data_IF_432551633537
#
_entry.id   IF_432551633537
#
_cell.length_a   1.000
_cell.length_b   1.000
_cell.length_c   1.000
_cell.angle_alpha   90.00
_cell.angle_beta   90.00
_cell.angle_gamma   90.00
#
_symmetry.space_group_name_H-M   'P 1'
#
loop_
_entity.id
_entity.type
_entity.pdbx_description
1 polymer ?
#
# COMPACT_ATOMS: atom_id res chain seq x y z
N UNK A 1 -48.53 -5.17 16.84
CA UNK A 1 -47.55 -4.39 15.59
C UNK A 1 -46.42 -3.68 16.07
N UNK A 2 -45.43 -4.64 16.42
CA UNK A 2 -44.29 -3.92 17.41
C UNK A 2 -43.31 -3.85 16.34
N UNK A 3 -42.96 -2.95 16.57
CA UNK A 3 -41.69 -1.71 16.10
C UNK A 3 -40.55 -2.30 15.75
N UNK A 4 -40.19 -2.97 14.86
CA UNK A 4 -38.56 -4.03 14.98
C UNK A 4 -37.77 -3.18 15.66
N UNK A 5 -36.95 -3.22 16.86
CA UNK A 5 -36.03 -3.06 17.46
C UNK A 5 -34.82 -2.68 16.62
N UNK A 6 -34.38 -1.51 15.61
CA UNK A 6 -33.14 -1.58 14.89
C UNK A 6 -31.57 -1.68 16.49
N UNK A 7 -31.00 -2.36 15.88
CA UNK A 7 -30.05 -2.80 17.15
C UNK A 7 -29.46 -1.13 16.63
N UNK A 8 -29.51 -0.70 18.18
CA UNK A 8 -28.44 0.83 18.15
C UNK A 8 -27.23 0.51 18.29
N UNK A 9 -26.67 1.68 17.59
CA UNK A 9 -25.07 1.35 16.94
C UNK A 9 -24.22 1.46 18.15
N UNK A 10 -23.14 1.15 18.09
CA UNK A 10 -22.42 0.53 19.34
C UNK A 10 -21.98 1.82 20.00
N UNK A 11 -21.88 3.10 18.88
CA UNK A 11 -21.22 4.51 19.57
C UNK A 11 -22.61 5.30 20.13
N UNK A 12 -23.29 4.98 20.84
CA UNK A 12 -24.43 5.49 21.34
C UNK A 12 -24.14 5.46 22.61
N UNK A 13 -23.34 4.29 23.16
CA UNK A 13 -23.08 4.09 24.73
C UNK A 13 -21.62 4.29 24.64
N UNK A 14 -20.97 4.76 24.39
CA UNK A 14 -19.80 5.12 24.60
C UNK A 14 -19.57 6.89 24.41
N UNK A 15 -18.47 7.56 25.62
CA UNK A 15 -18.05 8.30 25.73
C UNK A 15 -17.51 9.26 24.23
N UNK A 16 -17.79 10.37 24.34
CA UNK A 16 -16.54 10.98 22.90
C UNK A 16 -15.40 10.62 23.52
N UNK A 17 -14.35 10.89 24.42
CA UNK A 17 -13.27 10.55 24.71
C UNK A 17 -12.62 9.19 24.96
N UNK A 18 -13.51 8.20 24.33
CA UNK A 18 -13.12 6.64 24.41
C UNK A 18 -13.09 6.68 23.04
N UNK A 19 -14.31 6.81 22.51
CA UNK A 19 -14.51 6.72 20.54
C UNK A 19 -12.86 7.51 20.13
N UNK A 20 -12.16 8.66 20.63
CA UNK A 20 -11.15 9.19 20.10
C UNK A 20 -9.78 8.40 20.33
N UNK A 21 -9.51 7.81 21.60
CA UNK A 21 -8.86 7.00 21.98
C UNK A 21 -8.91 5.71 21.50
N UNK A 22 -10.20 5.02 21.19
CA UNK A 22 -10.17 4.02 19.76
C UNK A 22 -9.82 3.92 18.70
N UNK A 23 -9.90 5.64 18.03
CA UNK A 23 -9.54 5.39 17.10
C UNK A 23 -8.08 6.42 16.58
N UNK A 24 -7.49 6.56 17.64
CA UNK A 24 -6.08 6.85 18.08
C UNK A 24 -5.24 5.32 18.06
N UNK A 25 -5.75 4.30 18.77
CA UNK A 25 -5.45 3.08 18.89
C UNK A 25 -5.35 2.51 17.42
N UNK A 26 -6.22 2.54 16.42
CA UNK A 26 -6.17 1.63 15.31
C UNK A 26 -5.62 2.99 14.65
N UNK A 27 -5.81 3.96 14.51
CA UNK A 27 -4.34 4.49 13.68
C UNK A 27 -2.85 4.40 14.34
N UNK A 28 -2.49 4.28 15.66
CA UNK A 28 -0.88 3.64 16.15
C UNK A 28 -0.85 2.50 15.77
N UNK A 29 -1.65 1.10 15.39
CA UNK A 29 -1.33 0.04 14.67
C UNK A 29 -1.08 -0.23 13.21
N UNK A 30 -1.72 1.27 12.43
CA UNK A 30 -1.16 1.58 11.18
C UNK A 30 0.42 2.79 11.12
N UNK A 31 0.46 2.98 11.99
CA UNK A 31 1.79 4.04 12.01
C UNK A 31 2.72 2.59 12.21
N UNK A 32 2.84 1.67 13.29
CA UNK A 32 3.53 0.07 13.65
C UNK A 32 3.51 -0.46 12.27
N UNK A 33 2.88 -0.39 11.40
CA UNK A 33 2.88 -1.18 9.77
C UNK A 33 3.57 -0.32 9.23
N UNK A 34 3.40 0.74 9.00
CA UNK A 34 4.23 2.14 7.85
C UNK A 34 5.61 1.97 8.95
N UNK A 35 5.89 2.04 10.13
CA UNK A 35 7.51 1.83 10.12
C UNK A 35 7.85 0.42 9.75
N UNK A 36 7.14 -0.95 10.11
CA UNK A 36 7.86 -2.18 10.27
C UNK A 36 8.22 -2.42 8.53
N UNK A 37 7.31 -1.78 7.54
CA UNK A 37 7.53 -1.80 6.50
C UNK A 37 8.48 -1.00 6.04
N UNK A 38 8.92 0.06 5.90
CA UNK A 38 9.81 1.21 5.19
C UNK A 38 10.83 1.15 5.83
N UNK A 39 10.98 0.72 7.65
CA UNK A 39 12.59 1.12 8.15
C UNK A 39 13.45 0.77 7.38
N UNK A 40 13.07 -0.73 7.29
CA UNK A 40 13.66 -1.67 6.52
C UNK A 40 14.57 -1.22 5.76
N UNK A 41 13.95 -0.38 4.42
CA UNK A 41 14.91 0.29 3.69
C UNK A 41 15.65 1.16 3.64
N UNK A 42 15.58 1.91 4.65
CA UNK A 42 16.44 3.34 5.30
C UNK A 42 18.02 2.47 6.02
N UNK A 43 17.56 0.83 6.88
CA UNK A 43 18.70 0.05 7.37
C UNK A 43 18.69 -0.94 6.76
N UNK A 44 18.47 -0.76 5.07
CA UNK A 44 19.02 -2.06 4.67
C UNK A 44 21.00 -2.34 4.84
N UNK A 45 21.56 -1.32 4.34
CA UNK A 45 23.18 -1.65 5.32
C UNK A 45 23.15 -2.44 6.07
N UNK A 46 22.76 -1.91 7.18
CA UNK A 46 22.69 -2.13 8.57
C UNK A 46 22.48 -3.64 9.06
N UNK A 47 21.24 -4.40 8.26
CA UNK A 47 20.61 -5.28 8.12
C UNK A 47 21.58 -6.22 7.42
N UNK A 48 21.91 -5.97 6.60
CA UNK A 48 23.10 -6.42 5.54
C UNK A 48 24.00 -7.05 6.35
N UNK A 49 25.30 -5.83 6.62
CA UNK A 49 26.01 -6.17 7.48
C UNK A 49 26.08 -6.59 8.66
N UNK A 50 25.03 -6.92 9.61
CA UNK A 50 24.86 -7.34 10.33
C UNK A 50 23.93 -8.72 10.60
N UNK A 51 23.22 -9.52 9.18
CA UNK A 51 23.08 -10.65 9.03
C UNK A 51 23.84 -12.06 7.87
N UNK A 52 24.89 -10.58 6.97
CA UNK A 52 25.60 -11.40 5.68
C UNK A 52 27.12 -10.78 5.79
N UNK A 53 28.00 -10.77 7.09
CA UNK A 53 29.30 -9.94 6.95
C UNK A 53 29.76 -10.48 6.37
N UNK A 54 30.30 -11.79 6.03
CA UNK A 54 31.40 -12.65 5.25
C UNK A 54 30.90 -12.26 3.90
N UNK A 55 29.67 -12.13 3.03
CA UNK A 55 29.06 -11.62 1.99
C UNK A 55 29.27 -9.99 1.66
N UNK A 56 28.82 -9.38 2.61
CA UNK A 56 29.64 -7.51 1.97
C UNK A 56 31.07 -7.53 2.63
N UNK A 57 32.06 -8.22 3.22
CA UNK A 57 33.30 -8.24 2.55
C UNK A 57 33.58 -8.83 1.42
N UNK A 58 33.19 -9.70 0.72
CA UNK A 58 33.89 -9.85 -0.59
C UNK A 58 33.05 -9.66 -1.73
N UNK A 59 31.66 -9.11 -1.82
CA UNK A 59 30.37 -8.99 -2.46
C UNK A 59 29.56 -7.92 -2.07
N UNK A 60 30.21 -6.20 -1.57
CA UNK A 60 28.66 -5.91 -0.92
C UNK A 60 28.08 -4.83 -1.91
N UNK A 61 28.17 -5.42 -3.08
CA UNK A 61 26.56 -5.08 -3.70
C UNK A 61 25.63 -6.81 -3.59
N UNK A 62 26.65 -7.79 -4.04
CA UNK A 62 25.80 -9.00 -4.00
C UNK A 62 25.03 -9.07 -2.64
N UNK A 63 25.63 -8.39 -1.44
CA UNK A 63 25.13 -8.72 -0.26
C UNK A 63 24.17 -7.21 -0.04
N UNK A 64 23.75 -6.21 -0.19
CA UNK A 64 22.95 -5.56 -0.21
C UNK A 64 21.57 -6.32 -1.18
N UNK A 65 22.11 -6.72 -2.49
CA UNK A 65 20.73 -7.14 -3.15
C UNK A 65 20.28 -8.57 -2.44
N UNK A 66 21.17 -8.94 -1.57
CA UNK A 66 20.53 -10.17 -1.13
C UNK A 66 19.53 -9.60 0.27
N UNK A 67 19.99 -9.04 0.85
CA UNK A 67 19.78 -8.28 1.92
C UNK A 67 18.33 -7.76 1.84
N UNK A 68 18.06 -7.17 0.78
CA UNK A 68 16.49 -6.67 -0.32
C UNK A 68 15.33 -7.92 -0.11
N UNK A 69 15.73 -8.99 0.10
CA UNK A 69 15.22 -10.09 -0.30
C UNK A 69 14.01 -10.56 1.14
N UNK A 70 14.78 -9.56 2.06
CA UNK A 70 13.73 -9.52 3.78
C UNK A 70 12.49 -8.65 3.47
N UNK A 71 12.86 -7.81 2.47
CA UNK A 71 11.51 -6.63 1.96
C UNK A 71 10.54 -7.39 0.95
N UNK A 72 11.00 -7.39 0.26
CA UNK A 72 10.63 -9.33 -0.62
C UNK A 72 9.34 -10.14 -0.07
N UNK A 73 10.04 -10.56 1.29
CA UNK A 73 9.33 -11.44 2.25
C UNK A 73 8.34 -10.99 2.60
N UNK A 74 8.51 -9.61 3.46
CA UNK A 74 7.44 -9.11 4.28
C UNK A 74 6.56 -8.76 3.20
N UNK A 75 6.38 -8.01 1.58
CA UNK A 75 5.30 -7.63 1.00
C UNK A 75 4.86 -8.75 0.57
N UNK A 76 5.32 -10.37 -0.02
CA UNK A 76 5.02 -11.47 -0.41
C UNK A 76 3.82 -11.56 0.58
N UNK A 77 4.54 -12.02 2.16
CA UNK A 77 3.34 -12.04 3.35
C UNK A 77 2.45 -11.24 3.35
N UNK A 78 2.22 -10.15 2.72
CA UNK A 78 1.22 -9.17 2.79
C UNK A 78 -0.19 -9.43 1.59
N UNK A 79 0.99 -9.78 0.31
CA UNK A 79 -0.27 -10.17 -0.53
C UNK A 79 -0.70 -11.84 -0.31
N UNK A 80 -0.40 -12.54 0.02
CA UNK A 80 -0.69 -13.71 0.90
C UNK A 80 -1.75 -13.53 2.28
N UNK A 81 -1.17 -12.36 2.72
CA UNK A 81 -2.29 -12.50 3.85
C UNK A 81 -3.41 -11.78 4.03
N UNK A 82 -3.30 -10.54 3.01
CA UNK A 82 -4.43 -9.47 2.35
C UNK A 82 -5.73 -10.15 2.56
N UNK A 83 -6.00 -10.88 1.24
CA UNK A 83 -7.14 -11.78 1.26
C UNK A 83 -7.95 -12.79 2.02
N UNK A 84 -6.65 -13.60 2.48
CA UNK A 84 -7.02 -14.46 3.28
C UNK A 84 -7.69 -14.58 4.81
N UNK A 85 -6.82 -13.43 5.09
CA UNK A 85 -7.22 -13.00 6.05
C UNK A 85 -8.55 -12.17 6.01
N UNK A 86 -8.88 -11.02 5.17
CA UNK A 86 -9.98 -10.82 4.66
C UNK A 86 -10.95 -11.89 4.80
N UNK A 87 -10.69 -12.52 3.91
CA UNK A 87 -12.00 -13.74 3.73
C UNK A 87 -12.26 -14.38 5.16
N UNK A 88 -11.34 -14.74 6.07
CA UNK A 88 -11.35 -15.33 7.45
C UNK A 88 -12.18 -14.25 8.39
N UNK A 89 -12.18 -12.70 8.07
CA UNK A 89 -12.39 -12.03 8.94
C UNK A 89 -14.23 -11.82 8.84
N UNK A 90 -14.64 -12.82 8.02
CA UNK A 90 -16.22 -12.61 8.18
C UNK A 90 -16.53 -13.61 9.20
N UNK A 91 -15.82 -14.66 10.13
CA UNK A 91 -16.32 -15.47 10.78
C UNK A 91 -15.97 -14.86 12.29
N UNK A 92 -15.10 -13.74 12.37
CA UNK A 92 -14.96 -13.40 13.57
C UNK A 92 -15.44 -11.51 13.85
N UNK A 93 -15.36 -11.46 15.12
CA UNK A 93 -15.97 -9.95 15.27
C UNK A 93 -14.97 -8.96 14.90
N UNK A 94 -15.35 -8.32 14.46
CA UNK A 94 -14.47 -6.58 14.19
C UNK A 94 -12.94 -6.82 15.50
N UNK A 95 -13.60 -6.37 16.81
CA UNK A 95 -12.53 -6.28 17.57
C UNK A 95 -11.52 -7.30 17.81
N UNK A 96 -12.75 -8.57 18.16
CA UNK A 96 -11.50 -9.96 18.16
C UNK A 96 -10.36 -9.73 16.86
N UNK A 97 -10.74 -9.56 15.57
CA UNK A 97 -9.78 -10.11 14.24
C UNK A 97 -9.00 -8.74 14.77
N UNK A 98 -8.98 -7.59 15.04
CA UNK A 98 -8.20 -6.47 14.72
C UNK A 98 -7.26 -6.88 15.85
N UNK A 99 -7.67 -6.88 16.92
CA UNK A 99 -6.59 -7.68 18.42
C UNK A 99 -5.72 -8.94 18.02
N UNK A 100 -6.46 -9.91 17.62
CA UNK A 100 -5.39 -10.96 17.09
C UNK A 100 -4.74 -10.51 15.86
N UNK A 101 -4.63 -9.92 15.01
CA UNK A 101 -4.00 -9.31 13.83
C UNK A 101 -2.72 -7.78 14.88
N UNK A 102 -2.95 -7.13 16.03
CA UNK A 102 -2.15 -6.50 16.15
C UNK A 102 -1.35 -7.59 17.08
N UNK A 103 -1.71 -8.70 18.07
CA UNK A 103 -0.90 -9.49 18.52
C UNK A 103 0.09 -10.02 17.59
N UNK A 104 -0.35 -10.72 16.31
CA UNK A 104 0.73 -11.29 15.17
C UNK A 104 1.62 -10.59 14.83
N UNK A 105 1.25 -8.97 14.67
CA UNK A 105 2.01 -8.18 13.83
C UNK A 105 2.81 -7.55 15.07
N UNK A 106 2.46 -7.71 16.29
CA UNK A 106 3.54 -7.76 17.78
C UNK A 106 4.89 -8.80 17.39
N UNK A 107 4.16 -9.97 17.71
CA UNK A 107 5.35 -11.25 17.61
C UNK A 107 5.97 -11.57 16.23
N UNK A 108 5.41 -11.01 15.41
CA UNK A 108 6.34 -11.48 14.00
C UNK A 108 7.34 -9.94 13.60
N UNK A 109 6.91 -9.11 14.07
CA UNK A 109 7.77 -7.98 14.13
C UNK A 109 9.03 -7.93 15.41
N UNK A 110 8.55 -8.65 16.45
CA UNK A 110 9.49 -9.15 18.00
C UNK A 110 10.63 -10.32 16.69
N UNK A 111 9.95 -11.44 16.33
CA UNK A 111 10.78 -12.18 15.57
C UNK A 111 11.73 -11.62 14.74
N UNK A 112 11.18 -10.78 13.58
CA UNK A 112 12.27 -10.60 12.66
C UNK A 112 13.16 -9.41 13.15
N UNK A 113 13.20 -8.61 14.55
CA UNK A 113 14.47 -8.42 15.14
C UNK A 113 15.36 -9.40 15.98
N UNK A 114 14.79 -10.56 16.61
CA UNK A 114 15.74 -11.38 17.48
C UNK A 114 16.40 -12.66 16.62
N UNK A 115 15.78 -12.87 15.21
CA UNK A 115 16.44 -13.87 14.89
C UNK A 115 18.26 -14.07 14.26
N UNK A 116 18.88 -14.82 14.46
CA UNK A 116 20.22 -14.58 14.94
C UNK A 116 20.64 -15.32 12.87
N UNK A 117 19.89 -15.73 12.29
CA UNK A 117 20.50 -15.72 11.08
C UNK A 117 19.52 -15.21 9.59
N UNK A 118 20.32 -14.35 8.38
CA UNK A 118 19.32 -14.19 7.27
C UNK A 118 18.05 -14.91 7.04
N UNK A 119 18.00 -15.87 7.07
CA UNK A 119 17.05 -16.77 6.52
C UNK A 119 15.75 -16.77 7.63
N UNK A 120 16.32 -16.88 8.45
CA UNK A 120 15.21 -17.03 10.24
C UNK A 120 14.76 -15.14 9.85
N UNK A 121 15.19 -14.26 9.47
CA UNK A 121 14.68 -12.99 9.86
C UNK A 121 13.84 -13.26 8.70
N UNK A 122 14.06 -13.65 7.38
CA UNK A 122 13.36 -13.58 6.11
C UNK A 122 12.30 -14.30 6.26
N UNK A 123 12.36 -15.28 7.01
CA UNK A 123 11.07 -16.10 7.07
C UNK A 123 9.67 -15.04 8.27
N UNK A 124 10.68 -14.91 9.40
CA UNK A 124 10.21 -14.21 10.54
C UNK A 124 9.36 -12.93 9.72
N UNK A 125 10.07 -11.67 8.48
CA UNK A 125 9.25 -11.07 7.94
C UNK A 125 8.44 -11.02 6.91
N UNK A 126 8.29 -12.49 6.40
CA UNK A 126 7.29 -13.03 6.11
C UNK A 126 5.52 -13.05 6.32
N UNK A 127 6.31 -13.86 7.92
CA UNK A 127 5.37 -14.06 8.66
C UNK A 127 4.73 -12.76 9.19
N UNK A 128 5.44 -11.84 9.33
CA UNK A 128 5.27 -10.42 9.77
C UNK A 128 3.99 -9.66 8.79
N UNK A 129 4.72 -10.09 7.26
CA UNK A 129 3.60 -9.21 6.58
C UNK A 129 2.32 -9.86 6.17
N UNK A 130 1.94 -11.31 7.21
CA UNK A 130 0.40 -11.91 6.34
C UNK A 130 -0.75 -11.01 7.50
N UNK A 131 -0.36 -10.39 8.49
CA UNK A 131 -1.61 -9.87 9.55
C UNK A 131 -1.75 -8.21 8.76
N UNK A 132 -0.83 -7.66 8.18
CA UNK A 132 -0.43 -5.97 7.72
C UNK A 132 -1.84 -5.87 6.81
N UNK A 133 -2.15 -6.75 5.68
CA UNK A 133 -3.33 -6.26 4.69
C UNK A 133 -4.64 -6.40 5.62
N UNK A 134 -5.16 -7.20 6.20
CA UNK A 134 -6.27 -7.90 6.69
C UNK A 134 -6.29 -6.21 7.52
N UNK A 135 -4.95 -5.89 8.47
CA UNK A 135 -5.69 -4.77 10.32
C UNK A 135 -6.20 -3.49 9.09
N UNK A 136 -5.64 -2.95 7.84
CA UNK A 136 -5.98 -1.93 7.43
C UNK A 136 -7.72 -2.03 7.10
N UNK A 137 -7.66 -3.35 6.56
CA UNK A 137 -9.40 -3.43 6.48
C UNK A 137 -10.32 -3.63 7.28
N UNK A 138 -9.94 -4.44 8.61
CA UNK A 138 -10.72 -4.70 9.80
C UNK A 138 -10.33 -3.23 10.57
N UNK A 139 -9.29 -2.48 10.31
CA UNK A 139 -9.42 -0.96 11.11
C UNK A 139 -10.44 -0.04 10.48
N UNK A 140 -10.39 0.29 8.69
CA UNK A 140 -11.04 0.90 8.30
C UNK A 140 -12.58 0.64 8.59
N UNK A 141 -13.34 -0.37 9.15
CA UNK A 141 -14.09 -0.86 8.86
C UNK A 141 -14.91 -0.73 10.46
N UNK A 142 -14.08 -1.00 11.23
CA UNK A 142 -14.14 -0.64 12.70
C UNK A 142 -14.36 0.72 13.31
N UNK A 143 -13.04 1.36 12.42
CA UNK A 143 -12.99 3.48 12.74
C UNK A 143 -14.48 3.94 12.22
N UNK A 144 -15.21 3.48 11.14
CA UNK A 144 -16.26 3.77 10.53
C UNK A 144 -17.71 3.29 11.64
N UNK A 145 -17.12 2.21 12.00
CA UNK A 145 -18.47 1.54 12.83
C UNK A 145 -18.93 2.60 14.26
N UNK A 146 -17.70 3.09 14.84
CA UNK A 146 -17.07 4.14 15.74
C UNK A 146 -17.73 5.41 15.68
N UNK A 147 -17.50 5.84 13.94
CA UNK A 147 -17.57 7.18 13.99
C UNK A 147 -19.19 7.54 13.45
N UNK A 148 -20.01 6.30 13.18
CA UNK A 148 -21.07 6.42 13.69
C UNK A 148 -21.58 6.25 11.97
N UNK A 149 -22.88 6.13 11.25
CA UNK A 149 -23.31 6.08 9.70
C UNK A 149 -23.06 7.02 8.88
N UNK A 150 -22.47 6.34 7.81
CA UNK A 150 -21.83 7.17 6.39
C UNK A 150 -20.80 7.34 6.56
N UNK A 151 -19.82 6.79 7.59
CA UNK A 151 -18.53 7.51 8.05
C UNK A 151 -17.20 6.48 7.34
N UNK A 152 -17.82 5.46 6.02
CA UNK A 152 -17.08 4.76 5.82
C UNK A 152 -15.77 5.29 5.41
N UNK A 153 -15.79 6.53 4.25
CA UNK A 153 -14.08 7.06 4.08
C UNK A 153 -13.79 7.60 5.17
N UNK A 154 -13.93 8.27 5.84
CA UNK A 154 -13.45 8.91 6.81
C UNK A 154 -12.69 7.96 8.22
N UNK A 155 -13.61 6.46 8.04
CA UNK A 155 -12.44 5.25 8.99
C UNK A 155 -11.49 4.92 8.25
N UNK A 156 -11.74 5.11 6.58
CA UNK A 156 -10.29 4.21 5.91
C UNK A 156 -9.18 5.45 5.82
N UNK A 157 -9.49 6.79 5.91
CA UNK A 157 -8.94 7.99 6.47
C UNK A 157 -7.92 7.88 7.34
N UNK A 158 -8.88 7.49 8.30
CA UNK A 158 -8.07 7.70 9.78
C UNK A 158 -7.24 6.51 10.12
N UNK A 159 -8.14 5.09 9.48
CA UNK A 159 -7.12 3.86 9.21
C UNK A 159 -5.84 3.76 8.80
N UNK A 160 -5.57 4.69 7.37
CA UNK A 160 -4.58 4.75 6.85
C UNK A 160 -3.58 6.46 7.38
N UNK A 161 -4.17 7.26 7.90
CA UNK A 161 -3.34 8.11 8.74
C UNK A 161 -2.12 7.76 9.46
N UNK A 162 -2.45 7.06 10.41
CA UNK A 162 -1.18 6.16 10.80
C UNK A 162 0.07 5.44 10.17
N UNK A 163 -0.27 5.52 8.90
CA UNK A 163 0.90 5.39 8.01
C UNK A 163 0.98 5.84 7.76
N UNK A 164 0.88 7.51 7.12
CA UNK A 164 0.94 8.57 6.66
C UNK A 164 1.98 9.69 7.99
N UNK A 165 1.81 8.79 8.52
CA UNK A 165 2.90 9.87 10.07
C UNK A 165 3.70 8.69 10.52
N UNK A 166 4.04 7.62 10.05
CA UNK A 166 5.02 6.95 10.05
C UNK A 166 5.54 7.19 8.98
N UNK A 167 5.54 7.69 7.67
CA UNK A 167 6.49 7.45 6.26
C UNK A 167 6.86 9.06 6.66
N UNK A 168 6.13 10.24 7.20
CA UNK A 168 6.57 11.41 7.02
C UNK A 168 7.52 11.70 8.73
N UNK A 169 7.34 10.97 9.72
CA UNK A 169 7.82 11.10 10.95
C UNK A 169 8.50 9.80 11.63
N UNK A 170 7.64 8.78 11.35
CA UNK A 170 8.16 7.31 12.27
C UNK A 170 9.67 6.89 11.41
N UNK A 171 9.66 6.61 10.09
CA UNK A 171 10.34 6.15 9.82
C UNK A 171 12.04 6.71 9.39
N UNK A 172 11.98 8.19 9.21
CA UNK A 172 12.80 9.01 9.37
C UNK A 172 13.46 8.73 10.94
N UNK A 173 13.20 8.92 11.80
CA UNK A 173 12.88 8.67 13.37
C UNK A 173 13.81 7.39 13.72
N UNK A 174 12.92 6.57 13.19
CA UNK A 174 13.18 5.25 12.94
C UNK A 174 14.96 4.33 12.35
N UNK A 175 14.78 4.74 11.45
CA UNK A 175 16.11 5.22 10.83
C UNK A 175 17.40 5.38 11.74
N UNK A 176 17.17 6.49 11.91
CA UNK A 176 18.08 7.72 12.66
C UNK A 176 18.46 6.65 14.20
N UNK A 177 17.81 6.46 14.58
CA UNK A 177 17.70 5.36 16.21
C UNK A 177 18.38 4.04 15.40
N UNK A 178 18.11 3.60 14.30
CA UNK A 178 18.80 2.24 14.23
C UNK A 178 19.59 2.14 13.30
N UNK A 179 20.41 3.24 12.97
CA UNK A 179 21.65 3.39 12.67
C UNK A 179 22.54 3.81 13.90
N UNK A 180 22.14 4.83 14.74
CA UNK A 180 22.91 5.03 16.37
C UNK A 180 22.77 3.53 17.11
N UNK A 181 21.49 2.99 17.48
CA UNK A 181 21.19 2.01 18.30
C UNK A 181 21.23 0.31 17.84
N UNK A 182 21.13 0.11 16.61
CA UNK A 182 21.25 -0.85 15.27
C UNK A 182 19.45 -1.55 15.25
N UNK A 183 19.86 -1.97 13.80
CA UNK A 183 18.56 -2.18 13.42
C UNK A 183 17.76 -2.80 14.29
N UNK A 184 18.32 -4.21 15.02
CA UNK A 184 17.06 -4.94 15.69
C UNK A 184 16.62 -4.23 17.12
N UNK A 185 17.50 -3.14 17.69
CA UNK A 185 16.40 -1.72 18.45
C UNK A 185 14.91 -1.82 17.94
N UNK A 186 15.19 -1.44 16.42
CA UNK A 186 14.22 -0.55 15.95
C UNK A 186 12.56 -1.42 15.92
N UNK A 187 13.32 -2.78 15.78
CA UNK A 187 12.62 -3.64 15.70
C UNK A 187 11.62 -4.22 16.97
N UNK A 188 12.47 -4.07 17.64
CA UNK A 188 12.41 -4.30 19.70
C UNK A 188 11.45 -2.89 19.44
N UNK A 189 11.51 -1.80 19.16
CA UNK A 189 10.11 -0.54 19.55
C UNK A 189 9.33 -0.82 18.71
N UNK A 190 9.31 -1.24 17.29
CA UNK A 190 8.09 -1.32 16.66
C UNK A 190 7.11 -2.68 17.49
N UNK A 191 7.56 -3.55 17.65
CA UNK A 191 7.25 -4.94 18.45
C UNK A 191 6.25 -4.18 19.72
N UNK A 192 7.34 -3.41 20.31
CA UNK A 192 6.42 -2.19 21.53
C UNK A 192 5.54 -1.76 21.50
N UNK A 193 5.29 -0.90 19.94
CA UNK A 193 4.42 0.05 19.49
C UNK A 193 3.39 -1.14 19.07
N UNK A 194 3.01 -2.28 18.76
CA UNK A 194 2.09 -2.97 18.31
C UNK A 194 1.78 -3.95 19.61
N UNK A 195 2.49 -3.81 20.27
CA UNK A 195 2.05 -4.02 21.82
C UNK A 195 1.25 -3.36 22.72
N UNK A 196 1.59 -2.09 22.52
CA UNK A 196 0.73 -0.67 23.06
C UNK A 196 -0.55 -0.69 22.57
N UNK A 197 -0.60 -0.97 20.68
CA UNK A 197 -1.74 -0.74 19.61
C UNK A 197 -2.64 -1.96 20.67
N UNK A 198 -2.27 -3.33 20.72
CA UNK A 198 -2.78 -4.02 21.44
C UNK A 198 -3.77 -3.42 23.18
N UNK A 199 -3.05 -3.22 23.78
CA UNK A 199 -3.79 -2.73 24.83
C UNK A 199 -4.50 -1.47 24.52
N UNK A 200 -4.66 -0.46 24.05
CA UNK A 200 -4.76 0.05 23.58
C UNK A 200 -6.39 -0.07 23.22
N UNK A 201 -6.26 -0.80 22.12
CA UNK A 201 -7.46 -1.09 21.85
C UNK A 201 -8.55 -2.27 22.66
N UNK A 202 -7.82 -2.97 23.18
CA UNK A 202 -7.95 -3.79 24.52
C UNK A 202 -9.42 -2.95 25.28
N UNK A 203 -8.62 -2.03 26.02
CA UNK A 203 -8.51 -0.75 26.35
C UNK A 203 -10.10 -0.16 26.37
N UNK A 204 -10.33 0.47 25.03
CA UNK A 204 -10.68 1.55 24.19
C UNK A 204 -11.77 0.85 23.42
N UNK A 205 -11.92 -0.18 22.69
CA UNK A 205 -12.89 -0.45 21.94
C UNK A 205 -13.89 -1.46 22.25
N UNK A 206 -15.07 -1.08 22.19
CA UNK A 206 -16.14 -2.21 22.91
C UNK A 206 -16.22 -3.62 21.97
N UNK A 207 -16.56 -4.63 22.73
CA UNK A 207 -16.89 -5.60 22.08
C UNK A 207 -17.70 -5.45 20.78
N UNK A 208 -17.56 -5.90 19.74
CA UNK A 208 -18.99 -6.23 18.64
C UNK A 208 -19.23 -7.27 18.67
N UNK A 209 -20.15 -7.71 18.57
CA UNK A 209 -21.29 -8.96 17.79
C UNK A 209 -20.74 -9.26 16.49
N UNK A 210 -20.86 -10.18 15.86
CA UNK A 210 -20.72 -10.53 14.41
C UNK A 210 -21.91 -10.04 13.66
N UNK A 211 -21.06 -9.78 12.64
CA UNK A 211 -22.13 -9.44 11.64
C UNK A 211 -22.48 -10.13 10.77
N UNK A 212 -23.95 -10.67 10.43
CA UNK A 212 -24.65 -11.55 10.67
C UNK A 212 -24.90 -11.17 8.81
N UNK A 213 -24.73 -11.98 7.84
CA UNK A 213 -25.14 -12.07 6.46
C UNK A 213 -24.25 -11.64 5.26
N UNK A 214 -22.64 -10.98 5.51
CA UNK A 214 -22.07 -11.71 4.61
C UNK A 214 -21.72 -12.64 3.99
N UNK A 215 -21.78 -13.20 3.01
CA UNK A 215 -21.17 -14.60 2.54
C UNK A 215 -19.67 -14.28 1.49
N UNK A 216 -19.23 -14.96 2.29
CA UNK A 216 -17.85 -15.37 1.26
C UNK A 216 -17.92 -15.52 -0.11
N UNK A 217 -18.87 -16.35 -0.36
CA UNK A 217 -18.80 -16.35 -2.03
C UNK A 217 -19.23 -15.04 -2.61
N UNK A 218 -19.71 -14.37 -2.22
CA UNK A 218 -20.23 -12.98 -2.93
C UNK A 218 -19.05 -12.03 -3.19
N UNK A 219 -18.18 -12.49 -2.12
CA UNK A 219 -16.71 -11.70 -2.04
C UNK A 219 -15.79 -12.07 -3.01
N UNK A 220 -15.69 -13.52 -3.69
CA UNK A 220 -15.33 -14.17 -4.53
C UNK A 220 -15.34 -14.26 -5.95
N UNK A 221 -16.78 -13.41 -6.33
CA UNK A 221 -17.13 -13.38 -7.63
C UNK A 221 -16.43 -11.91 -8.24
N UNK A 222 -16.11 -11.14 -7.51
CA UNK A 222 -15.49 -10.08 -8.15
C UNK A 222 -13.35 -10.85 -8.62
N UNK A 223 -13.47 -11.94 -8.07
CA UNK A 223 -12.29 -12.03 -8.41
C UNK A 223 -12.24 -12.92 -10.11
N UNK A 224 -13.49 -13.46 -10.44
CA UNK A 224 -13.91 -13.54 -11.80
C UNK A 224 -13.59 -13.05 -12.95
N UNK A 225 -13.63 -11.36 -12.38
CA UNK A 225 -13.69 -10.27 -13.47
C UNK A 225 -11.90 -9.99 -14.04
N UNK A 226 -12.10 -10.08 -15.14
CA UNK A 226 -10.89 -9.85 -15.56
C UNK A 226 -10.10 -8.57 -15.77
N UNK A 227 -10.98 -7.46 -15.84
CA UNK A 227 -10.67 -6.13 -15.84
C UNK A 227 -9.94 -5.90 -14.20
N UNK A 228 -10.59 -6.60 -13.40
CA UNK A 228 -9.53 -6.29 -12.00
C UNK A 228 -8.82 -6.98 -11.74
N UNK A 229 -7.96 -8.34 -12.37
CA UNK A 229 -6.71 -8.29 -12.81
C UNK A 229 -5.43 -7.60 -13.70
N UNK A 230 -6.20 -6.78 -14.67
CA UNK A 230 -6.01 -6.20 -15.53
C UNK A 230 -5.64 -4.89 -14.94
N UNK A 231 -6.63 -4.04 -13.59
CA UNK A 231 -5.75 -2.81 -12.74
C UNK A 231 -4.72 -3.41 -11.38
N UNK A 232 -4.82 -5.22 -11.59
CA UNK A 232 -3.81 -5.03 -10.10
C UNK A 232 -2.38 -5.15 -10.99
N UNK A 233 -2.35 -5.40 -12.34
CA UNK A 233 -0.89 -5.77 -12.84
C UNK A 233 -0.63 -4.07 -13.08
N UNK A 234 -1.59 -3.82 -13.58
CA UNK A 234 -1.53 -1.62 -13.63
C UNK A 234 -0.31 -1.28 -12.66
N UNK A 235 -0.96 -1.70 -11.11
CA UNK A 235 -0.61 -1.32 -10.14
C UNK A 235 0.65 -1.68 -9.98
N UNK A 236 0.75 -3.60 -9.79
CA UNK A 236 1.80 -4.23 -9.51
C UNK A 236 3.15 -3.49 -10.28
N UNK A 237 3.34 -3.20 -12.01
CA UNK A 237 3.96 -3.23 -12.75
C UNK A 237 4.43 -1.80 -12.56
N UNK A 238 3.24 -0.48 -12.69
CA UNK A 238 3.51 0.97 -12.70
C UNK A 238 4.27 1.45 -11.71
N UNK A 239 3.38 0.82 -10.35
CA UNK A 239 4.31 1.55 -8.98
C UNK A 239 5.54 0.69 -8.58
N UNK A 240 6.09 -0.75 -8.78
CA UNK A 240 7.29 -1.34 -8.48
C UNK A 240 8.21 -0.41 -8.80
N UNK A 241 8.42 0.50 -9.61
CA UNK A 241 9.52 1.65 -10.14
C UNK A 241 9.65 2.26 -8.67
N UNK A 242 8.73 2.56 -7.80
CA UNK A 242 8.89 3.39 -6.48
C UNK A 242 9.72 2.88 -5.93
N UNK A 243 9.38 1.52 -5.29
CA UNK A 243 9.65 0.67 -4.37
C UNK A 243 11.02 0.49 -4.81
N UNK A 244 11.53 -0.22 -5.99
CA UNK A 244 13.09 -0.60 -6.91
C UNK A 244 14.07 0.53 -6.08
N UNK A 245 13.58 2.10 -6.50
CA UNK A 245 14.27 3.49 -5.70
C UNK A 245 14.43 3.25 -4.56
N UNK A 246 13.42 3.34 -3.43
CA UNK A 246 12.67 3.50 -2.39
C UNK A 246 13.81 2.26 -1.39
N UNK A 247 13.42 0.83 -2.16
CA UNK A 247 14.30 -0.16 -1.03
C UNK A 247 15.60 -0.17 -0.62
N UNK A 248 16.61 0.70 -2.00
CA UNK A 248 17.87 0.92 -1.66
C UNK A 248 18.11 3.01 -1.46
N UNK A 249 17.35 2.92 -1.03
CA UNK A 249 17.73 4.76 -0.70
C UNK A 249 18.48 4.92 -0.25
N UNK A 250 18.88 4.14 1.30
CA UNK A 250 20.12 4.38 2.16
C UNK A 250 21.49 4.39 1.06
N UNK A 251 21.24 3.29 -0.34
CA UNK A 251 22.37 2.59 -0.58
C UNK A 251 22.70 4.18 -2.05
N UNK A 252 21.42 4.47 -2.70
CA UNK A 252 21.55 5.40 -3.52
C UNK A 252 22.33 7.29 -2.72
N UNK A 253 21.90 7.21 -1.64
CA UNK A 253 22.04 8.25 -0.73
C UNK A 253 24.22 8.65 0.04
N UNK A 254 24.16 6.72 -0.33
CA UNK A 254 25.44 6.89 0.31
C UNK A 254 26.42 6.69 -1.45
N UNK A 255 26.15 5.81 -1.84
CA UNK A 255 27.40 5.38 -2.71
C UNK A 255 26.86 6.26 -3.89
N UNK A 256 25.77 6.83 -4.66
CA UNK A 256 25.58 7.46 -5.88
C UNK A 256 26.00 8.88 -5.15
N UNK A 257 25.08 9.60 -4.20
CA UNK A 257 25.53 11.11 -3.80
C UNK A 257 26.52 10.89 -3.26
N UNK A 258 27.29 10.03 -2.54
CA UNK A 258 28.18 10.44 -1.89
C UNK A 258 28.18 11.29 -0.32
N UNK A 259 27.11 11.29 0.09
CA UNK A 259 26.36 11.90 1.37
C UNK A 259 26.45 10.67 2.80
N UNK A 260 26.67 11.11 3.90
CA UNK A 260 27.13 10.37 4.83
C UNK A 260 25.50 9.55 5.59
N UNK A 261 26.07 8.46 5.76
CA UNK A 261 24.49 7.80 6.29
C UNK A 261 24.02 8.65 7.16
N UNK A 262 24.00 9.51 8.00
CA UNK A 262 23.02 10.54 8.96
C UNK A 262 22.09 11.31 7.71
N UNK A 263 22.48 11.24 6.69
CA UNK A 263 21.56 12.04 5.75
C UNK A 263 20.45 10.92 5.14
N UNK A 264 20.06 9.92 5.18
CA UNK A 264 19.17 8.70 4.89
C UNK A 264 17.93 9.31 5.65
N UNK A 265 18.01 9.79 6.87
CA UNK A 265 16.73 9.98 7.51
C UNK A 265 16.02 11.26 6.77
N UNK A 266 16.82 12.08 6.40
CA UNK A 266 16.36 13.13 5.84
C UNK A 266 15.74 13.21 4.39
N UNK A 267 16.34 12.10 3.70
CA UNK A 267 15.81 11.83 2.19
C UNK A 267 14.61 11.57 2.31
N UNK A 268 14.37 10.18 3.28
CA UNK A 268 13.07 9.24 3.79
C UNK A 268 12.15 10.66 4.26
N UNK A 269 12.68 11.24 5.23
CA UNK A 269 11.59 12.85 5.50
C UNK A 269 10.81 13.43 4.83
N UNK A 270 11.20 13.76 3.42
CA UNK A 270 11.27 14.38 1.89
C UNK A 270 10.54 13.77 1.30
N UNK A 271 11.07 12.21 1.38
CA UNK A 271 9.76 11.35 0.54
C UNK A 271 8.34 11.46 1.24
N UNK A 272 8.43 11.11 2.33
CA UNK A 272 7.12 11.04 3.28
C UNK A 272 6.17 12.47 3.15
N UNK A 273 7.32 13.37 2.86
CA UNK A 273 6.17 14.63 3.00
C UNK A 273 6.01 15.03 1.17
N UNK A 274 6.80 14.44 0.36
CA UNK A 274 5.93 14.05 -0.96
C UNK A 274 4.87 13.03 -0.64
N UNK A 275 4.88 11.70 -0.35
CA UNK A 275 3.82 10.89 -0.58
C UNK A 275 2.15 11.55 0.37
N UNK A 276 2.50 12.31 0.99
CA UNK A 276 2.03 12.88 2.07
C UNK A 276 1.19 14.02 1.24
N UNK A 277 1.56 14.87 0.64
CA UNK A 277 1.02 15.79 -0.04
C UNK A 277 0.67 15.09 -1.23
N UNK A 278 1.27 14.16 -2.31
CA UNK A 278 0.77 13.59 -2.95
C UNK A 278 -0.45 12.82 -2.96
N UNK A 279 -0.62 12.05 -2.03
CA UNK A 279 -1.95 11.46 -1.97
C UNK A 279 -3.29 12.17 -1.46
N UNK A 280 -2.99 13.87 -1.12
CA UNK A 280 -3.92 14.71 -0.91
C UNK A 280 -4.39 15.15 -2.52
N UNK A 281 -3.17 15.94 -3.32
CA UNK A 281 -3.27 16.22 -4.28
C UNK A 281 -4.23 15.25 -5.05
N UNK A 282 -3.34 13.91 -5.34
CA UNK A 282 -3.98 12.41 -6.05
C UNK A 282 -5.68 12.61 -5.70
N UNK A 283 -6.14 12.64 -4.37
CA UNK A 283 -7.40 12.41 -4.06
C UNK A 283 -8.46 13.74 -4.86
N UNK A 284 -7.92 15.00 -4.59
CA UNK A 284 -8.49 16.25 -5.28
C UNK A 284 -8.59 16.03 -6.84
N UNK A 285 -8.00 15.35 -7.37
CA UNK A 285 -7.51 15.33 -8.98
C UNK A 285 -8.35 13.72 -9.26
N UNK A 286 -8.58 12.75 -8.70
CA UNK A 286 -9.23 11.83 -9.21
C UNK A 286 -10.59 12.04 -8.76
N UNK A 287 -10.90 12.70 -7.85
CA UNK A 287 -12.50 13.39 -7.61
C UNK A 287 -13.03 13.95 -9.19
N UNK A 288 -12.09 15.18 -9.51
CA UNK A 288 -12.22 15.81 -10.66
C UNK A 288 -12.27 14.83 -11.90
N UNK A 289 -11.15 13.98 -12.08
CA UNK A 289 -11.13 12.82 -13.36
C UNK A 289 -10.23 11.78 -12.67
N UNK A 290 -10.40 11.10 -12.82
CA UNK A 290 -9.85 9.80 -12.44
C UNK A 290 -8.48 9.34 -13.66
N UNK A 291 -9.63 9.60 -14.69
CA UNK A 291 -8.78 9.48 -16.19
C UNK A 291 -7.83 10.35 -16.26
N UNK A 292 -8.00 11.24 -16.42
CA UNK A 292 -7.14 12.83 -16.11
C UNK A 292 -5.87 12.47 -15.18
N UNK A 293 -6.17 12.11 -13.56
CA UNK A 293 -4.76 11.60 -13.00
C UNK A 293 -4.06 10.88 -13.51
N UNK A 294 -4.76 9.33 -13.95
CA UNK A 294 -3.45 8.47 -14.64
C UNK A 294 -2.99 9.19 -15.44
N UNK A 295 -3.40 9.64 -17.11
CA UNK A 295 -2.86 10.20 -17.89
C UNK A 295 -2.14 10.94 -18.03
N UNK A 296 -2.06 12.23 -17.06
CA UNK A 296 -0.93 13.05 -16.75
C UNK A 296 -0.09 12.70 -15.75
N UNK A 297 -0.55 12.11 -14.67
CA UNK A 297 0.32 11.92 -13.68
C UNK A 297 1.53 10.89 -13.71
N UNK A 298 0.98 9.44 -14.57
CA UNK A 298 1.94 8.41 -14.83
C UNK A 298 3.19 9.28 -16.00
N UNK A 299 3.15 10.14 -16.83
CA UNK A 299 4.11 11.18 -17.30
C UNK A 299 4.60 11.95 -16.85
N UNK A 300 4.22 12.71 -15.63
CA UNK A 300 4.86 13.26 -14.61
C UNK A 300 6.01 12.44 -13.90
N UNK A 301 5.16 11.43 -13.08
CA UNK A 301 6.05 10.91 -12.60
C UNK A 301 7.35 10.02 -13.47
N UNK A 302 7.34 9.53 -14.34
CA UNK A 302 8.49 9.24 -15.07
C UNK A 302 9.19 10.14 -15.53
N UNK A 303 8.92 11.61 -15.45
CA UNK A 303 9.84 12.69 -15.68
C UNK A 303 10.50 13.30 -14.45
N UNK A 304 9.80 12.77 -13.54
CA UNK A 304 10.26 12.88 -11.97
C UNK A 304 11.74 11.50 -11.59
N UNK A 305 11.23 10.86 -12.06
CA UNK A 305 12.33 9.35 -11.84
C UNK A 305 13.29 9.84 -12.99
N UNK A 306 13.23 10.62 -14.24
CA UNK A 306 14.40 10.09 -15.24
C UNK A 306 15.00 11.75 -14.60
N UNK A 307 14.54 12.93 -14.23
CA UNK A 307 15.16 14.00 -13.23
C UNK A 307 16.17 13.35 -11.77
N UNK A 308 15.38 12.29 -11.23
CA UNK A 308 15.97 11.97 -9.83
C UNK A 308 17.20 11.06 -10.71
N UNK A 309 17.00 10.66 -11.81
CA UNK A 309 17.97 9.78 -12.07
C UNK A 309 19.71 10.82 -12.48
N UNK A 310 19.10 11.97 -13.17
CA UNK A 310 20.25 13.18 -13.84
C UNK A 310 20.89 13.81 -12.80
N UNK A 311 20.00 13.91 -11.77
CA UNK A 311 20.84 14.38 -10.64
C UNK A 311 20.98 14.12 -9.08
N UNK A 312 20.65 12.72 -8.97
CA UNK A 312 21.09 12.20 -7.90
C UNK A 312 22.80 12.08 -7.61
N UNK A 313 23.48 12.02 -8.54
CA UNK A 313 24.83 12.00 -8.17
C UNK A 313 25.58 13.63 -7.96
N UNK A 314 24.97 14.52 -7.92
CA UNK A 314 25.01 16.28 -8.28
C UNK A 314 25.22 16.55 -6.95
N UNK A 315 24.41 16.47 -5.57
CA UNK A 315 24.01 16.97 -4.52
C UNK A 315 22.99 16.50 -3.71
N UNK A 316 23.48 16.32 -2.06
CA UNK A 316 22.42 15.64 -1.22
C UNK A 316 21.13 16.57 -1.63
N UNK A 317 21.48 17.99 -1.91
CA UNK A 317 19.98 18.85 -1.77
C UNK A 317 19.05 18.35 -3.13
N UNK A 318 19.51 17.94 -4.08
CA UNK A 318 19.14 17.61 -5.94
C UNK A 318 18.82 16.61 -5.13
N UNK A 319 19.43 15.54 -4.74
CA UNK A 319 18.69 14.59 -4.21
C UNK A 319 17.23 14.47 -3.29
N UNK A 320 17.25 15.21 -2.41
CA UNK A 320 16.06 15.20 -1.66
C UNK A 320 14.66 15.75 -2.23
N UNK A 321 15.16 17.42 -3.12
CA UNK A 321 14.15 17.83 -3.96
C UNK A 321 13.78 16.77 -4.90
N UNK A 322 14.67 16.18 -5.54
CA UNK A 322 14.09 15.37 -7.08
C UNK A 322 13.14 13.86 -6.03
N UNK A 323 13.85 13.22 -4.96
CA UNK A 323 13.21 12.33 -4.57
C UNK A 323 11.65 12.58 -3.30
N UNK A 324 11.90 13.79 -3.09
CA UNK A 324 10.20 14.41 -2.81
C UNK A 324 9.70 14.84 -4.25
N UNK A 325 10.25 15.19 -5.18
CA UNK A 325 9.08 15.23 -6.24
C UNK A 325 8.63 13.74 -6.90
N UNK A 326 9.60 12.97 -7.07
CA UNK A 326 9.24 11.93 -7.28
C UNK A 326 8.14 10.84 -6.80
N UNK A 327 8.39 10.89 -5.14
CA UNK A 327 7.14 10.46 -4.19
C UNK A 327 6.13 11.16 -4.23
N UNK A 328 6.06 12.84 -4.24
CA UNK A 328 4.65 13.08 -4.39
C UNK A 328 4.19 13.00 -5.51
N UNK A 329 4.49 12.97 -7.29
CA UNK A 329 3.82 12.41 -7.71
C UNK A 329 3.72 11.33 -8.13
N UNK A 330 3.94 10.17 -7.63
CA UNK A 330 3.85 8.72 -7.38
C UNK A 330 2.35 8.64 -6.44
N UNK A 331 2.52 8.88 -5.50
CA UNK A 331 1.40 8.92 -4.51
C UNK A 331 0.24 9.64 -4.82
N UNK A 332 0.52 10.81 -5.91
CA UNK A 332 -0.88 10.90 -6.21
C UNK A 332 -1.51 10.15 -7.39
N UNK A 333 -1.06 8.84 -7.91
CA UNK A 333 -1.66 8.44 -8.63
C UNK A 333 -2.32 7.34 -7.48
N UNK A 334 -2.30 7.11 -6.50
CA UNK A 334 -2.41 6.23 -5.80
C UNK A 334 -4.05 5.80 -5.22
N UNK A 335 -4.53 6.97 -4.74
CA UNK A 335 -6.22 7.12 -4.48
C UNK A 335 -6.92 6.80 -6.21
N UNK A 336 -6.25 7.33 -7.20
CA UNK A 336 -6.92 7.07 -8.52
C UNK A 336 -6.88 5.19 -8.44
N UNK A 337 -5.69 4.73 -8.76
CA UNK A 337 -5.42 2.87 -8.64
C UNK A 337 -6.36 2.44 -7.55
N UNK A 338 -7.00 2.75 -6.38
CA UNK A 338 -7.63 2.25 -5.04
C UNK A 338 -8.65 2.79 -5.85
N UNK A 339 -9.56 4.16 -6.21
CA UNK A 339 -10.89 4.54 -6.90
C UNK A 339 -11.24 3.41 -8.45
N UNK A 340 -10.34 3.04 -8.99
CA UNK A 340 -10.79 2.10 -10.09
C UNK A 340 -10.83 0.73 -9.72
N UNK A 341 -10.45 0.67 -8.74
CA UNK A 341 -9.86 -1.07 -8.28
C UNK A 341 -11.68 -1.27 -7.74
N UNK A 342 -12.07 -0.67 -6.93
CA UNK A 342 -12.97 -0.23 -5.79
C UNK A 342 -14.50 0.08 -7.28
N UNK A 343 -14.53 0.44 -8.24
CA UNK A 343 -15.48 0.45 -8.93
C UNK A 343 -15.49 -0.82 -9.65
N UNK A 344 -14.63 -1.06 -10.11
CA UNK A 344 -14.69 -2.78 -10.50
C UNK A 344 -15.08 -3.87 -9.73
N UNK A 345 -14.82 -3.75 -8.51
CA UNK A 345 -14.93 -4.72 -7.34
C UNK A 345 -16.59 -4.61 -7.32
N UNK A 346 -16.73 -3.34 -7.69
CA UNK A 346 -18.86 -3.34 -7.44
C UNK A 346 -19.53 -3.61 -6.22
N UNK A 347 -19.52 -4.83 -5.82
CA UNK A 347 -20.61 -5.28 -4.34
C UNK A 347 -19.45 -5.43 -3.53
N UNK A 348 -18.63 -5.26 -3.81
CA UNK A 348 -16.88 -6.50 -2.78
C UNK A 348 -16.48 -5.38 -2.85
N UNK A 349 -16.75 -3.77 -2.11
CA UNK A 349 -16.00 -2.54 -1.84
C UNK A 349 -14.86 -3.28 -1.23
N UNK A 350 -14.49 -4.43 0.03
CA UNK A 350 -13.82 -4.89 0.97
C UNK A 350 -12.78 -5.65 0.52
N UNK A 351 -12.87 -6.50 -0.27
CA UNK A 351 -11.86 -7.10 -1.82
C UNK A 351 -11.55 -6.05 -2.37
N UNK A 352 -12.39 -5.19 -3.04
CA UNK A 352 -11.47 -4.17 -4.53
C UNK A 352 -10.21 -3.38 -3.13
N UNK A 353 -10.39 -2.87 -2.10
CA UNK A 353 -9.37 -2.09 -1.44
C UNK A 353 -8.16 -2.99 -0.61
N UNK A 354 -8.80 -4.89 -0.32
CA UNK A 354 -7.83 -5.84 -0.05
C UNK A 354 -6.90 -5.94 -1.52
N UNK A 355 -7.24 -6.42 -2.29
CA UNK A 355 -6.84 -6.09 -3.75
C UNK A 355 -5.82 -5.28 -4.41
N UNK A 356 -6.68 -3.84 -3.76
CA UNK A 356 -5.50 -2.82 -4.07
C UNK A 356 -4.42 -2.39 -3.09
N UNK A 357 -4.38 -3.34 -1.69
CA UNK A 357 -3.29 -3.61 -0.88
C UNK A 357 -1.89 -4.91 -1.23
N UNK A 358 -2.66 -5.75 -1.89
CA UNK A 358 -2.04 -6.70 -2.30
C UNK A 358 -1.22 -6.27 -3.51
N UNK A 359 -1.67 -5.67 -4.37
CA UNK A 359 -1.30 -5.13 -5.64
C UNK A 359 0.05 -4.15 -4.99
N UNK A 360 0.09 -3.32 -4.75
CA UNK A 360 0.96 -2.24 -3.95
C UNK A 360 1.95 -3.03 -3.69
N UNK A 361 1.68 -4.46 -2.97
CA UNK A 361 2.78 -4.93 -2.41
C UNK A 361 3.25 -6.00 -3.20
N UNK A 362 2.71 -6.48 -4.23
CA UNK A 362 3.22 -7.23 -5.61
C UNK A 362 4.25 -6.28 -6.15
N UNK A 363 3.53 -4.98 -5.71
CA UNK A 363 4.45 -3.77 -6.58
C UNK A 363 5.86 -3.86 -5.79
N UNK A 364 5.73 -3.83 -4.38
CA UNK A 364 6.82 -3.45 -3.64
C UNK A 364 7.87 -4.68 -3.61
N UNK A 365 7.18 -6.01 -3.70
CA UNK A 365 8.11 -7.21 -3.91
C UNK A 365 8.66 -7.19 -4.92
N UNK A 366 7.98 -6.58 -6.19
CA UNK A 366 8.91 -6.60 -7.39
C UNK A 366 9.53 -5.43 -7.84
N UNK A 367 9.26 -4.18 -6.85
CA UNK A 367 10.59 -3.46 -7.00
C UNK A 367 11.55 -3.54 -6.04
N UNK A 368 11.75 -4.45 -5.08
CA UNK A 368 12.51 -4.59 -4.63
C UNK A 368 13.53 -5.77 -4.82
N UNK A 369 13.44 -6.50 -5.02
CA UNK A 369 13.86 -7.60 -6.01
C UNK A 369 14.17 -7.65 -7.52
N UNK A 370 13.55 -6.77 -8.11
CA UNK A 370 14.35 -6.29 -10.02
C UNK A 370 15.45 -5.00 -9.39
N UNK A 371 15.07 -3.88 -8.07
CA UNK A 371 16.39 -3.49 -7.81
C UNK A 371 17.79 -4.17 -7.61
N UNK A 372 17.10 -5.01 -6.25
CA UNK A 372 17.85 -5.93 -6.29
C UNK A 372 19.04 -6.56 -7.15
N UNK A 373 18.14 -7.48 -7.94
CA UNK A 373 19.02 -7.91 -9.26
C UNK A 373 19.81 -7.34 -10.23
N UNK A 374 19.38 -6.20 -10.29
CA UNK A 374 20.20 -4.89 -11.24
C UNK A 374 21.76 -4.73 -10.41
N UNK A 375 21.63 -4.48 -9.30
CA UNK A 375 22.38 -4.36 -8.41
C UNK A 375 24.10 -5.43 -8.05
N UNK A 376 22.82 -6.23 -8.21
CA UNK A 376 23.76 -8.04 -8.01
C UNK A 376 24.51 -8.48 -9.47
N UNK A 377 23.97 -7.48 -10.64
CA UNK A 377 24.53 -8.06 -11.95
C UNK A 377 25.76 -7.01 -11.96
N UNK A 378 26.16 -6.24 -10.97
CA UNK A 378 27.15 -5.11 -11.26
C UNK A 378 26.97 -3.75 -12.00
N UNK A 379 25.96 -3.53 -11.80
CA UNK A 379 25.18 -2.67 -12.67
C UNK A 379 25.21 -0.95 -11.94
N UNK A 380 25.41 -1.51 -10.43
CA UNK A 380 25.97 -0.20 -9.58
C UNK A 380 24.42 0.22 -8.91
N UNK A 381 24.86 1.19 -7.72
CA UNK A 381 23.52 1.54 -6.68
C UNK A 381 22.23 2.56 -8.04
N UNK A 382 22.93 2.69 -9.08
CA UNK A 382 22.30 3.60 -10.19
C UNK A 382 20.94 2.74 -10.84
N UNK A 383 21.48 2.10 -11.41
CA UNK A 383 20.59 0.72 -11.71
C UNK A 383 19.20 0.76 -11.62
N UNK A 384 18.71 0.50 -10.20
CA UNK A 384 17.39 0.74 -9.56
C UNK A 384 16.49 1.98 -10.13
N UNK A 385 17.15 2.95 -10.54
CA UNK A 385 16.66 4.17 -10.99
C UNK A 385 16.33 4.01 -12.78
N UNK A 386 16.78 3.30 -13.44
CA UNK A 386 16.55 2.87 -14.50
C UNK A 386 15.43 1.75 -14.36
N UNK A 387 15.48 0.71 -13.62
CA UNK A 387 14.47 -0.15 -13.42
C UNK A 387 13.46 0.73 -13.36
N UNK A 388 13.29 1.84 -12.31
CA UNK A 388 12.13 2.70 -12.16
C UNK A 388 11.14 3.23 -13.15
N UNK A 389 12.00 3.71 -14.24
CA UNK A 389 11.94 4.44 -15.62
C UNK A 389 10.96 2.98 -16.70
N UNK A 390 12.03 2.13 -16.81
CA UNK A 390 11.21 1.24 -17.30
C UNK A 390 9.83 0.75 -16.94
N UNK A 391 9.58 0.11 -15.94
CA UNK A 391 8.67 -0.09 -14.92
C UNK A 391 7.28 0.54 -14.99
N UNK A 392 7.71 2.25 -14.79
CA UNK A 392 6.61 3.14 -14.71
C UNK A 392 6.35 3.18 -16.07
N UNK A 393 6.75 3.37 -17.03
CA UNK A 393 6.85 3.67 -18.42
C UNK A 393 5.45 2.71 -19.24
N UNK A 394 6.35 1.33 -18.71
CA UNK A 394 5.48 0.38 -18.66
C UNK A 394 4.21 0.16 -18.11
N UNK A 395 3.73 0.40 -16.78
CA UNK A 395 2.48 0.53 -16.33
C UNK A 395 1.71 2.08 -16.89
N UNK A 396 2.49 3.05 -17.48
CA UNK A 396 1.66 3.98 -18.27
C UNK A 396 1.17 3.27 -19.51
N UNK A 397 2.09 1.98 -20.51
CA UNK A 397 1.41 1.78 -21.50
C UNK A 397 0.02 1.21 -21.31
N UNK A 398 0.36 0.47 -19.89
CA UNK A 398 -0.88 -0.38 -19.92
C UNK A 398 -2.11 0.19 -19.76
N UNK A 399 -1.86 1.08 -18.93
CA UNK A 399 -3.06 2.37 -18.25
C UNK A 399 -3.57 2.74 -19.74
N UNK A 400 -3.04 3.34 -20.84
CA UNK A 400 -3.02 4.14 -21.84
C UNK A 400 -4.17 3.09 -22.88
N UNK A 401 -3.41 1.41 -22.99
CA UNK A 401 -4.19 0.57 -23.96
C UNK A 401 -5.45 0.07 -23.06
N UNK A 402 -5.25 0.39 -21.53
CA UNK A 402 -6.42 -0.33 -20.79
C UNK A 402 -7.50 0.96 -21.46
N UNK A 403 -7.05 1.69 -21.37
CA UNK A 403 -8.43 3.26 -21.66
C UNK A 403 -8.89 3.14 -23.05
N UNK A 404 -8.02 2.14 -23.73
CA UNK A 404 -8.56 2.85 -25.52
C UNK A 404 -9.43 1.32 -25.63
N UNK A 405 -8.89 0.31 -24.87
CA UNK A 405 -9.74 -1.04 -25.22
C UNK A 405 -11.24 -0.70 -24.78
N UNK A 406 -11.07 0.26 -23.53
CA UNK A 406 -12.55 -0.02 -22.45
C UNK A 406 -13.32 0.95 -23.81
N UNK A 407 -12.85 2.27 -24.13
CA UNK A 407 -13.57 3.36 -25.02
C UNK A 407 -13.80 2.36 -26.28
N UNK A 408 -13.23 1.91 -26.86
CA UNK A 408 -13.49 0.55 -28.14
C UNK A 408 -14.72 -0.32 -27.96
N UNK A 409 -14.57 -1.08 -26.79
CA UNK A 409 -16.10 -1.60 -26.14
C UNK A 409 -17.10 -0.83 -25.92
N UNK A 410 -16.96 -0.25 -25.38
CA UNK A 410 -17.98 0.69 -25.08
C UNK A 410 -18.37 1.70 -26.20
N UNK A 411 -17.88 1.77 -27.30
CA UNK A 411 -18.63 2.25 -28.68
C UNK A 411 -19.04 1.01 -29.73
N UNK A 412 -18.54 0.05 -29.56
CA UNK A 412 -19.35 -1.12 -30.20
C UNK A 412 -20.52 -1.67 -29.40
N UNK A 413 -20.45 -1.35 -28.12
CA UNK A 413 -21.89 -1.90 -27.37
C UNK A 413 -22.65 -0.92 -27.72
N UNK A 414 -22.71 0.77 -27.66
CA UNK A 414 -23.73 1.47 -28.54
C UNK A 414 -24.14 1.30 -29.79
N UNK A 415 -23.16 0.79 -31.00
CA UNK A 415 -23.71 0.83 -32.03
C UNK A 415 -24.45 -0.39 -31.92
N UNK A 416 -24.23 -1.58 -31.08
CA UNK A 416 -25.16 -2.66 -31.19
C UNK A 416 -26.49 -2.80 -30.99
N UNK A 417 -26.62 -1.54 -29.88
CA UNK A 417 -27.73 -1.26 -29.12
C UNK A 417 -28.77 -0.44 -29.72
N UNK A 418 -27.93 0.86 -30.95
CA UNK A 418 -28.56 1.60 -32.30
C UNK A 418 -29.31 0.94 -33.20
N UNK A 419 -28.60 -0.41 -33.99
CA UNK A 419 -28.98 -1.11 -34.88
C UNK A 419 -30.29 -2.30 -33.79
N UNK A 420 -29.99 -2.46 -32.85
CA UNK A 420 -31.30 -3.14 -32.46
C UNK A 420 -32.62 -2.30 -32.32
N UNK A 421 -32.65 -1.15 -31.60
CA UNK A 421 -33.48 0.08 -31.28
C UNK A 421 -34.03 0.20 -33.41
N UNK A 422 -33.09 0.47 -34.08
CA UNK A 422 -33.59 1.04 -35.24
C UNK A 422 -34.24 -0.54 -35.94
N UNK A 423 -34.07 -1.77 -35.60
CA UNK A 423 -34.61 -2.71 -36.16
C UNK A 423 -35.89 -3.18 -35.35
N UNK A 424 -36.26 -3.04 -33.71
CA UNK A 424 -37.31 -3.08 -33.88
C UNK A 424 -37.91 -1.90 -34.12
N UNK A 425 -37.99 -0.38 -34.22
CA UNK A 425 -38.38 0.60 -35.12
C UNK A 425 -39.04 0.34 -36.34
N UNK A 426 -38.26 0.01 -37.01
CA UNK A 426 -38.32 -0.19 -38.54
C UNK A 426 -39.21 -1.24 -38.40
N UNK A 427 -40.13 -2.47 -37.34
CA UNK A 427 -40.41 -3.32 -37.65
C UNK A 427 -41.96 -3.43 -37.30
N UNK A 428 -42.55 -2.09 -36.52
CA UNK A 428 -43.77 -2.00 -36.29
C UNK A 428 -44.58 -1.35 -37.47
N UNK A 429 -45.69 -1.84 -38.00
CA UNK A 429 -46.39 -1.48 -38.97
C UNK A 429 -46.85 -0.37 -38.63
N UNK A 430 -47.08 0.41 -39.71
CA UNK A 430 -47.95 1.41 -39.35
C UNK A 430 -49.58 1.45 -40.13
N UNK A 431 -50.27 1.05 -38.86
CA UNK A 431 -51.49 0.95 -38.69
C UNK A 431 -51.89 2.02 -39.57
N UNK A 432 -52.95 2.01 -40.90
CA UNK A 432 -53.04 3.46 -41.40
C UNK A 432 -54.53 3.98 -40.57
N UNK A 433 -54.56 5.12 -40.08
CA UNK A 433 -55.34 5.69 -39.20
C UNK A 433 -56.59 5.51 -40.62
N UNK A 434 -56.81 4.63 -40.66
CA UNK A 434 -58.32 4.42 -41.72
C UNK A 434 -59.86 5.18 -40.87
N UNK A 435 -60.35 6.07 -41.74
CA UNK A 435 -61.52 6.74 -41.80
C UNK A 435 -62.75 6.60 -41.04
#
# INVERSE_FOLDING_TARGET
>A
MTLLDTPRPASSELSPTRVRLALLAIALGGFGIGGSEFVSMGLLPGIAHGLLPEMMAADPEGGIARAGIAITAYALGVVVGAPALALLSVRWSRTTMIMLLAIALAVGTLLSGMMPTFELTVLARFVAGIPHGAYFGVASLLAASLMGPGSQGKGTALALSGLTVANLIGVPILTAVGQAAGWRVVYLLLAGVFVATFAALYLTVPHQEKTIGRRMVDELVALKRLQLWVVIGIAAVGFSGAFAVFSYVADITTQVTGAPESSVPWVLAAAGLGMTIGNIVGGVTTDRSLKGTLLIGFPLYITALVVLFAVAHTSLTALIIAFFAANLVNSSLSPAMQTWMIRIAHRSELLGASMNQAAFNVANALGATLGGAVIAAGFGYEAPMVVAIVLASTGFAMVVTTLIALKVRSRRTLQVLSEHEETITGSIPVVPAGV
#
